data_IF_608660539061
#
_entry.id   IF_608660539061
#
_cell.length_a   1.000
_cell.length_b   1.000
_cell.length_c   1.000
_cell.angle_alpha   90.00
_cell.angle_beta   90.00
_cell.angle_gamma   90.00
#
_symmetry.space_group_name_H-M   'P 1'
#
loop_
_entity.id
_entity.type
_entity.pdbx_description
1 polymer ?
#
# COMPACT_ATOMS: atom_id res chain seq x y z
N UNK A 1 -9.63 23.41 40.90
CA UNK A 1 -9.23 22.77 41.97
C UNK A 1 -11.01 22.06 41.66
N UNK A 2 -11.35 20.73 41.74
CA UNK A 2 -12.67 20.48 42.09
C UNK A 2 -13.76 21.03 42.64
N UNK A 3 -15.14 20.00 42.02
CA UNK A 3 -15.53 19.31 41.12
C UNK A 3 -17.07 19.24 40.96
N UNK A 4 -17.40 18.76 39.84
CA UNK A 4 -18.82 18.78 39.24
C UNK A 4 -19.35 17.48 39.24
N UNK A 5 -19.21 17.03 40.42
CA UNK A 5 -19.86 15.32 40.67
C UNK A 5 -20.81 15.31 41.57
N UNK A 6 -21.24 16.53 41.62
CA UNK A 6 -22.58 16.21 43.15
C UNK A 6 -24.00 16.46 42.84
N UNK A 7 -24.60 16.63 41.56
CA UNK A 7 -25.74 17.19 41.30
C UNK A 7 -26.80 16.06 40.33
N UNK A 8 -25.89 15.01 40.14
CA UNK A 8 -26.77 13.80 39.50
C UNK A 8 -27.71 12.72 40.18
N UNK A 9 -27.30 13.01 41.52
CA UNK A 9 -28.20 12.05 42.60
C UNK A 9 -29.53 13.32 43.31
N UNK A 10 -29.98 13.89 42.35
CA UNK A 10 -31.38 14.14 43.10
C UNK A 10 -32.37 13.12 42.72
N UNK A 11 -32.79 12.22 43.75
CA UNK A 11 -33.87 11.42 44.04
C UNK A 11 -34.76 11.74 43.56
N UNK A 12 -35.66 12.22 42.50
CA UNK A 12 -36.63 12.43 41.71
C UNK A 12 -38.24 11.58 42.71
N UNK A 13 -38.76 11.86 43.53
CA UNK A 13 -40.11 11.35 44.14
C UNK A 13 -40.40 10.22 43.45
N UNK A 14 -40.66 8.80 44.79
CA UNK A 14 -41.74 7.75 44.18
C UNK A 14 -42.76 8.46 43.35
N UNK A 15 -42.38 7.77 41.90
CA UNK A 15 -43.41 7.11 40.98
C UNK A 15 -43.12 6.13 40.88
N UNK A 16 -43.21 5.26 41.92
CA UNK A 16 -43.20 3.47 41.77
C UNK A 16 -43.23 3.41 40.26
N UNK A 17 -42.70 2.33 39.62
CA UNK A 17 -43.34 1.65 38.57
C UNK A 17 -44.39 1.30 38.77
N UNK A 18 -45.73 0.98 37.97
CA UNK A 18 -46.91 0.42 37.83
C UNK A 18 -46.30 -0.73 37.66
N UNK A 19 -46.30 -2.24 38.75
CA UNK A 19 -45.51 -3.43 39.09
C UNK A 19 -46.01 -4.29 38.34
N UNK A 20 -46.48 -4.15 37.02
CA UNK A 20 -46.19 -5.51 36.26
C UNK A 20 -45.25 -6.28 36.79
N UNK A 21 -45.61 -7.18 37.74
CA UNK A 21 -45.27 -8.20 38.52
C UNK A 21 -44.21 -9.28 37.20
N UNK A 22 -42.45 -8.98 36.93
CA UNK A 22 -42.06 -9.88 36.76
C UNK A 22 -42.14 -11.21 36.79
N UNK A 23 -42.47 -11.79 35.95
CA UNK A 23 -42.66 -13.31 36.19
C UNK A 23 -41.32 -13.92 35.88
N UNK A 24 -41.27 -15.57 36.25
CA UNK A 24 -40.21 -16.36 36.25
C UNK A 24 -40.14 -16.33 34.62
N UNK A 25 -41.07 -16.71 34.11
CA UNK A 25 -41.61 -16.78 32.75
C UNK A 25 -41.10 -15.89 31.46
N UNK A 26 -41.05 -14.11 32.16
CA UNK A 26 -40.94 -12.85 31.71
C UNK A 26 -38.81 -13.23 31.57
N UNK A 27 -38.40 -13.17 33.11
CA UNK A 27 -36.75 -13.61 32.29
C UNK A 27 -36.51 -14.63 31.90
N UNK A 28 -37.20 -15.64 31.75
CA UNK A 28 -36.86 -16.99 31.00
C UNK A 28 -36.74 -16.70 29.60
N UNK A 29 -37.95 -15.58 28.91
CA UNK A 29 -38.27 -15.19 27.44
C UNK A 29 -36.64 -13.85 27.38
N UNK A 30 -36.60 -13.48 28.44
CA UNK A 30 -35.56 -12.45 27.70
C UNK A 30 -34.08 -12.86 27.65
N UNK A 31 -34.09 -14.10 28.82
CA UNK A 31 -32.96 -14.51 28.83
C UNK A 31 -32.88 -15.35 27.61
N UNK A 32 -33.27 -16.00 26.73
CA UNK A 32 -33.46 -16.64 25.56
C UNK A 32 -33.02 -15.31 24.14
N UNK A 33 -33.90 -14.55 24.63
CA UNK A 33 -34.13 -13.58 23.60
C UNK A 33 -32.08 -12.52 23.68
N UNK A 34 -32.09 -12.69 24.78
CA UNK A 34 -30.38 -12.27 24.76
C UNK A 34 -28.99 -13.60 24.65
N UNK A 35 -29.43 -14.78 24.42
CA UNK A 35 -28.98 -15.15 24.19
C UNK A 35 -28.52 -15.67 22.77
N UNK A 36 -30.17 -14.98 21.99
CA UNK A 36 -30.24 -15.05 20.28
C UNK A 36 -29.68 -13.93 19.74
N UNK A 37 -29.38 -12.46 20.66
CA UNK A 37 -29.07 -11.45 20.41
C UNK A 37 -27.40 -11.60 20.65
N UNK A 38 -27.06 -12.33 21.08
CA UNK A 38 -25.25 -13.12 21.72
C UNK A 38 -25.12 -13.62 20.72
N UNK A 39 -25.94 -14.31 19.84
CA UNK A 39 -25.55 -15.30 19.26
C UNK A 39 -25.34 -14.35 17.54
N UNK A 40 -26.49 -13.16 17.66
CA UNK A 40 -26.49 -12.97 15.93
C UNK A 40 -24.86 -11.58 16.43
N UNK A 41 -24.51 -11.64 17.40
CA UNK A 41 -23.50 -10.42 17.16
C UNK A 41 -22.23 -11.11 17.12
N UNK A 42 -22.15 -11.88 17.79
CA UNK A 42 -21.18 -12.92 17.66
C UNK A 42 -20.78 -13.36 15.92
N UNK A 43 -21.53 -13.76 15.66
CA UNK A 43 -21.36 -14.41 14.18
C UNK A 43 -21.48 -12.51 13.30
N UNK A 44 -21.87 -11.85 13.57
CA UNK A 44 -21.71 -10.49 13.03
C UNK A 44 -20.07 -9.66 13.11
N UNK A 45 -19.38 -10.54 14.09
CA UNK A 45 -18.23 -9.65 14.85
C UNK A 45 -17.35 -10.64 14.01
N UNK A 46 -17.73 -12.14 13.94
CA UNK A 46 -16.91 -13.09 12.69
C UNK A 46 -17.00 -13.04 11.63
N UNK A 47 -18.01 -11.94 11.16
CA UNK A 47 -17.70 -11.75 9.58
C UNK A 47 -17.17 -10.57 9.17
N UNK A 48 -17.27 -9.39 10.19
CA UNK A 48 -16.40 -8.68 10.16
C UNK A 48 -15.30 -8.69 10.15
N UNK A 49 -14.69 -9.73 10.87
CA UNK A 49 -13.17 -9.92 11.62
C UNK A 49 -12.19 -10.53 10.34
N UNK A 50 -13.18 -11.32 9.57
CA UNK A 50 -13.25 -12.33 8.45
C UNK A 50 -12.73 -11.19 7.05
N UNK A 51 -13.73 -9.91 7.06
CA UNK A 51 -13.82 -9.27 6.10
C UNK A 51 -12.47 -8.52 6.61
N UNK A 52 -12.31 -7.90 7.52
CA UNK A 52 -10.73 -6.89 7.49
C UNK A 52 -9.84 -7.78 7.26
N UNK A 53 -9.56 -8.89 8.07
CA UNK A 53 -8.24 -9.67 7.48
C UNK A 53 -8.50 -10.23 6.21
N UNK A 54 -8.97 -10.23 5.49
CA UNK A 54 -9.20 -10.58 3.95
C UNK A 54 -8.80 -9.42 3.31
N UNK A 55 -9.14 -8.32 3.46
CA UNK A 55 -8.33 -6.38 3.32
C UNK A 55 -6.93 -6.49 3.68
N UNK A 56 -7.04 -7.34 4.60
CA UNK A 56 -5.35 -6.71 5.19
C UNK A 56 -4.41 -7.57 4.45
N UNK A 57 -5.02 -8.87 4.03
CA UNK A 57 -4.20 -10.10 2.99
C UNK A 57 -4.00 -9.38 1.58
N UNK A 58 -4.82 -8.82 1.14
CA UNK A 58 -4.97 -8.08 -0.13
C UNK A 58 -3.65 -7.01 0.05
N UNK A 59 -3.76 -6.00 0.53
CA UNK A 59 -2.86 -4.85 0.88
C UNK A 59 -1.39 -5.36 1.03
N UNK A 60 -1.35 -6.66 1.61
CA UNK A 60 0.16 -7.12 2.16
C UNK A 60 0.56 -7.70 0.82
N UNK A 61 -0.62 -8.14 0.00
CA UNK A 61 -0.18 -9.06 -1.54
C UNK A 61 0.20 -7.90 -2.23
N UNK A 62 -0.78 -7.23 -2.45
CA UNK A 62 -0.09 -5.91 -2.85
C UNK A 62 0.63 -4.70 -2.76
N UNK A 63 1.39 -4.68 -1.51
CA UNK A 63 2.77 -4.07 -1.05
C UNK A 63 3.77 -4.74 -1.46
N UNK A 64 3.63 -6.54 -1.17
CA UNK A 64 5.04 -7.32 -1.52
C UNK A 64 5.22 -7.17 -2.79
N UNK A 65 4.13 -7.24 -3.97
CA UNK A 65 3.86 -7.42 -5.86
C UNK A 65 4.63 -5.96 -5.88
N UNK A 66 4.56 -4.67 -5.51
CA UNK A 66 5.21 -3.73 -6.19
C UNK A 66 6.73 -3.15 -5.25
N UNK A 67 6.69 -4.36 -4.19
CA UNK A 67 8.22 -4.06 -3.80
C UNK A 67 9.30 -4.36 -4.91
N UNK A 68 9.71 -5.54 -5.67
CA UNK A 68 10.12 -5.79 -6.45
C UNK A 68 10.34 -4.56 -7.36
N UNK A 69 9.24 -4.49 -8.38
CA UNK A 69 9.76 -3.69 -9.47
C UNK A 69 10.19 -1.81 -8.12
N UNK A 70 9.90 -1.65 -7.53
CA UNK A 70 10.32 -0.62 -7.10
C UNK A 70 11.81 -0.74 -6.65
N UNK A 71 12.22 -1.60 -6.62
CA UNK A 71 14.41 -2.20 -6.28
C UNK A 71 14.36 -2.06 -7.37
N UNK A 72 13.99 -2.69 -8.68
CA UNK A 72 14.13 -2.33 -10.10
C UNK A 72 14.85 -1.08 -10.29
N UNK A 73 13.34 -0.44 -10.50
CA UNK A 73 13.43 0.83 -10.49
C UNK A 73 14.48 1.73 -9.68
N UNK A 74 14.80 1.72 -8.48
CA UNK A 74 15.84 2.31 -7.78
C UNK A 74 16.62 1.75 -8.31
N UNK A 75 17.40 0.22 -8.84
CA UNK A 75 18.65 0.00 -9.05
C UNK A 75 19.12 1.16 -10.36
N UNK A 76 18.02 0.88 -11.53
CA UNK A 76 17.61 1.61 -12.65
C UNK A 76 18.22 2.88 -12.55
N UNK A 77 17.52 3.74 -11.64
CA UNK A 77 17.91 5.18 -11.57
C UNK A 77 19.39 5.07 -11.22
N UNK A 78 20.06 4.41 -10.41
CA UNK A 78 21.53 4.53 -9.91
C UNK A 78 22.35 4.36 -10.55
N UNK A 79 22.02 3.03 -11.82
CA UNK A 79 22.49 2.60 -13.10
C UNK A 79 22.73 3.74 -14.03
N UNK A 80 21.69 4.41 -14.28
CA UNK A 80 21.68 5.80 -15.02
C UNK A 80 22.48 6.89 -14.79
N UNK A 81 22.28 7.28 -13.30
CA UNK A 81 23.05 8.05 -12.55
C UNK A 81 25.08 7.80 -13.00
N UNK A 82 25.50 6.59 -13.11
CA UNK A 82 26.54 6.54 -12.95
C UNK A 82 26.85 6.09 -14.65
N UNK A 83 26.10 5.45 -15.42
CA UNK A 83 26.39 5.69 -16.98
C UNK A 83 26.46 7.14 -17.87
N UNK A 84 25.53 7.82 -16.70
CA UNK A 84 25.37 9.43 -17.28
C UNK A 84 26.50 10.29 -16.46
N UNK A 85 27.62 9.45 -16.52
CA UNK A 85 29.23 10.38 -16.06
C UNK A 85 29.27 11.36 -17.02
N UNK A 86 28.41 12.16 -16.79
CA UNK A 86 27.97 13.26 -18.45
C UNK A 86 29.13 14.61 -18.34
N UNK A 87 29.73 14.06 -17.22
CA UNK A 87 30.86 15.47 -17.01
C UNK A 87 32.09 14.62 -17.57
N UNK A 88 32.62 13.27 -16.68
CA UNK A 88 33.57 12.73 -17.88
C UNK A 88 33.63 12.89 -19.52
N UNK A 89 32.22 11.78 -19.90
CA UNK A 89 32.53 11.75 -21.62
C UNK A 89 31.90 13.39 -21.45
N UNK A 90 32.03 14.33 -21.35
CA UNK A 90 32.00 15.96 -21.85
C UNK A 90 33.33 16.30 -21.77
N UNK A 91 34.30 15.99 -20.89
CA UNK A 91 35.92 16.25 -20.65
C UNK A 91 36.24 15.46 -21.71
N UNK A 92 36.05 14.26 -22.02
CA UNK A 92 36.93 13.25 -22.83
C UNK A 92 36.55 13.63 -24.64
N UNK A 93 35.31 14.02 -24.36
CA UNK A 93 34.84 14.76 -25.96
C UNK A 93 35.40 16.10 -26.37
N UNK A 94 35.58 17.15 -25.06
CA UNK A 94 36.56 18.14 -25.18
C UNK A 94 37.85 18.12 -25.13
N UNK A 95 38.63 17.13 -24.54
CA UNK A 95 40.12 16.96 -24.89
C UNK A 95 40.17 16.14 -26.45
N UNK A 96 39.74 15.84 -26.60
CA UNK A 96 39.69 15.27 -28.22
C UNK A 96 39.45 16.19 -29.43
N UNK A 97 38.29 17.05 -28.84
CA UNK A 97 38.09 18.61 -29.81
C UNK A 97 39.16 19.29 -29.79
N UNK A 98 39.94 19.99 -28.55
CA UNK A 98 41.23 20.84 -28.39
C UNK A 98 42.24 20.17 -28.91
N UNK A 99 42.74 19.39 -28.94
CA UNK A 99 44.31 18.27 -29.25
C UNK A 99 43.46 16.84 -30.29
N UNK A 100 43.21 17.06 -31.30
CA UNK A 100 42.76 16.24 -31.99
C UNK A 100 43.58 14.74 -32.63
N UNK A 101 44.28 13.95 -31.74
CA UNK A 101 45.22 13.30 -31.71
C UNK A 101 44.54 11.50 -32.32
N UNK A 102 44.54 11.14 -33.33
CA UNK A 102 43.47 9.70 -33.44
C UNK A 102 43.90 9.29 -32.25
N UNK A 103 44.58 8.45 -31.30
CA UNK A 103 44.01 7.83 -30.32
C UNK A 103 43.16 8.40 -29.54
N UNK A 104 43.58 9.51 -28.93
CA UNK A 104 42.35 10.90 -28.27
C UNK A 104 41.25 10.55 -29.00
N UNK A 105 40.98 10.81 -29.96
CA UNK A 105 39.70 10.58 -30.46
C UNK A 105 39.07 9.18 -30.45
N UNK A 106 39.21 8.10 -31.13
CA UNK A 106 39.51 6.84 -30.77
C UNK A 106 38.66 6.58 -29.23
N UNK A 107 39.16 6.86 -28.43
CA UNK A 107 39.33 6.55 -26.58
C UNK A 107 37.61 7.36 -26.88
N UNK A 108 37.64 8.39 -27.33
CA UNK A 108 36.34 9.64 -26.81
C UNK A 108 35.01 9.04 -27.38
N UNK A 109 35.33 8.54 -28.76
CA UNK A 109 34.19 7.81 -29.43
C UNK A 109 33.86 6.49 -28.77
N UNK A 110 34.55 5.48 -28.44
CA UNK A 110 34.47 4.12 -27.57
C UNK A 110 34.15 4.37 -25.58
N UNK A 111 34.42 5.50 -25.63
CA UNK A 111 33.26 6.03 -24.65
C UNK A 111 31.79 6.46 -24.52
N UNK A 112 31.87 7.15 -25.71
CA UNK A 112 30.10 7.76 -25.70
C UNK A 112 29.68 6.43 -26.54
N UNK A 113 30.40 5.41 -27.08
CA UNK A 113 29.64 3.98 -27.81
C UNK A 113 29.00 3.36 -26.77
N UNK A 114 30.08 3.48 -26.03
CA UNK A 114 29.64 2.28 -24.36
C UNK A 114 28.37 3.02 -23.38
N UNK A 115 28.60 4.29 -23.72
CA UNK A 115 27.08 5.05 -22.84
C UNK A 115 25.97 4.76 -23.75
N UNK A 116 25.92 4.97 -25.14
CA UNK A 116 24.91 5.06 -25.89
C UNK A 116 24.46 3.65 -25.77
N UNK A 117 25.36 2.35 -25.59
CA UNK A 117 24.76 0.49 -25.37
C UNK A 117 24.13 0.57 -24.02
N UNK A 118 24.73 1.09 -22.85
CA UNK A 118 24.33 1.08 -21.76
C UNK A 118 22.71 2.03 -21.58
N UNK A 119 22.65 2.96 -22.60
CA UNK A 119 21.61 3.89 -22.15
C UNK A 119 20.10 2.99 -23.30
N UNK A 120 20.70 2.28 -24.49
CA UNK A 120 19.86 1.36 -24.90
C UNK A 120 19.48 0.35 -23.44
N UNK A 121 19.70 -0.73 -22.79
CA UNK A 121 19.70 -1.19 -22.38
C UNK A 121 18.78 -0.95 -21.41
N UNK A 122 19.47 0.29 -20.63
CA UNK A 122 18.38 0.97 -19.37
C UNK A 122 16.75 1.28 -20.22
N UNK A 123 16.67 1.53 -20.97
CA UNK A 123 15.74 1.98 -21.72
C UNK A 123 14.99 0.91 -21.77
N UNK A 124 15.30 -0.86 -22.20
CA UNK A 124 14.32 -1.84 -22.46
C UNK A 124 14.33 -2.41 -20.91
N UNK A 125 15.57 -2.06 -19.79
CA UNK A 125 14.81 -2.73 -18.44
C UNK A 125 13.31 -1.54 -18.11
N UNK A 126 13.84 0.00 -18.08
CA UNK A 126 12.81 0.46 -17.42
C UNK A 126 11.38 0.14 -18.45
N UNK A 127 11.24 -0.38 -19.85
CA UNK A 127 10.28 -0.74 -20.35
C UNK A 127 9.50 -1.78 -19.95
N UNK A 128 10.27 -2.70 -19.22
CA UNK A 128 9.74 -3.98 -18.68
C UNK A 128 9.52 -3.91 -17.24
N UNK A 129 10.42 -2.72 -16.86
CA UNK A 129 9.07 -2.62 -15.22
C UNK A 129 8.60 -2.02 -15.52
N UNK A 130 7.60 -0.99 -16.57
CA UNK A 130 6.34 -0.73 -17.25
C UNK A 130 5.58 -0.96 -17.41
N UNK A 131 5.91 -2.34 -17.95
CA UNK A 131 5.31 -3.23 -18.43
C UNK A 131 4.49 -4.36 -17.59
N UNK A 132 5.15 -4.57 -16.60
CA UNK A 132 4.89 -5.38 -15.33
C UNK A 132 4.24 -4.46 -14.81
N UNK A 133 4.04 -3.38 -13.93
CA UNK A 133 3.72 -2.72 -13.25
C UNK A 133 2.13 -2.14 -13.62
N UNK A 134 1.98 -1.81 -15.24
CA UNK A 134 0.81 -1.74 -15.78
C UNK A 134 0.09 -3.06 -15.73
N UNK A 135 0.72 -4.72 -15.88
CA UNK A 135 -0.10 -5.56 -15.50
C UNK A 135 -0.46 -5.96 -14.08
N UNK A 136 -0.06 -5.63 -12.93
CA UNK A 136 -0.12 -5.59 -11.93
C UNK A 136 -1.45 -4.45 -11.56
N UNK A 137 -1.35 -3.21 -12.33
CA UNK A 137 -2.71 -2.28 -12.43
C UNK A 137 -3.74 -3.51 -12.82
N UNK A 138 -3.47 -3.80 -13.98
CA UNK A 138 -4.78 -4.78 -14.89
C UNK A 138 -5.46 -5.63 -13.61
N UNK A 139 -4.31 -6.14 -13.15
CA UNK A 139 -4.76 -7.43 -12.06
C UNK A 139 -5.43 -6.80 -10.80
N UNK A 140 -5.07 -6.16 -10.36
CA UNK A 140 -5.79 -4.90 -9.55
C UNK A 140 -7.66 -4.90 -9.88
N UNK A 141 -7.71 -4.10 -10.74
CA UNK A 141 -8.78 -3.74 -11.77
C UNK A 141 -9.53 -4.89 -12.13
N UNK A 142 -9.65 -6.22 -11.83
CA UNK A 142 -9.93 -7.25 -12.12
C UNK A 142 -10.25 -8.20 -11.04
N UNK A 143 -9.45 -7.71 -9.93
CA UNK A 143 -9.55 -8.28 -8.68
C UNK A 143 -10.90 -7.17 -8.11
N UNK A 144 -10.97 -5.96 -8.47
CA UNK A 144 -11.88 -5.24 -7.81
C UNK A 144 -13.37 -5.16 -8.32
N UNK A 145 -13.61 -5.52 -9.95
CA UNK A 145 -14.96 -5.95 -10.69
C UNK A 145 -14.97 -7.30 -9.89
N UNK A 146 -14.18 -8.06 -9.85
CA UNK A 146 -14.85 -9.38 -9.35
C UNK A 146 -15.83 -9.37 -7.71
N UNK A 147 -15.32 -8.26 -6.70
CA UNK A 147 -16.07 -7.94 -5.76
C UNK A 147 -17.34 -7.03 -5.55
N UNK A 148 -17.87 -6.91 -6.53
CA UNK A 148 -18.74 -5.66 -7.18
C UNK A 148 -19.58 -6.77 -7.67
N UNK A 149 -19.31 -7.86 -7.81
CA UNK A 149 -20.45 -8.81 -8.49
C UNK A 149 -21.10 -10.14 -7.30
#
# INVERSE_FOLDING_TARGET
MSSSLKRMFSTKKDTAPNEKSYTMDDYRKENEELKHENKSLHEGLKRTYHAEMDALHDMLEQTAQLESPLRELQQLDKQLREIYDRKGIEKVIKEATREPDPWKTAGALKKVKIAEQELVGAQENLRTSIDTLKSYLKQLRQRDKARQK
#
